data_IF_758091637492
#
_entry.id   IF_758091637492
#
_cell.length_a   1.000
_cell.length_b   1.000
_cell.length_c   1.000
_cell.angle_alpha   90.00
_cell.angle_beta   90.00
_cell.angle_gamma   90.00
#
_symmetry.space_group_name_H-M   'P 1'
#
loop_
_entity.id
_entity.type
_entity.pdbx_description
1 polymer ?
#
# COMPACT_ATOMS: atom_id res chain seq x y z
N UNK A 1 7.38 -32.31 -10.37
CA UNK A 1 6.95 -32.36 -9.21
C UNK A 1 6.04 -31.24 -8.60
N UNK A 2 4.94 -32.38 -7.95
CA UNK A 2 4.16 -31.36 -7.41
C UNK A 2 4.85 -30.65 -5.89
N UNK A 3 4.19 -29.63 -5.68
CA UNK A 3 4.39 -29.18 -4.02
C UNK A 3 3.00 -28.98 -2.89
N UNK A 4 2.83 -29.52 -2.17
CA UNK A 4 2.10 -29.67 -1.36
C UNK A 4 1.90 -28.77 -0.34
N UNK A 5 0.70 -27.38 -0.60
CA UNK A 5 0.57 -26.75 1.08
C UNK A 5 -0.72 -27.31 1.88
N UNK A 6 -0.40 -26.53 3.17
CA UNK A 6 -1.37 -26.23 3.86
C UNK A 6 -2.47 -25.53 3.53
N UNK A 7 -2.32 -24.56 2.95
CA UNK A 7 -3.01 -22.68 2.42
C UNK A 7 -2.46 -22.33 1.34
N UNK A 8 -3.68 -22.42 0.61
CA UNK A 8 -3.14 -21.64 -0.82
C UNK A 8 -4.34 -20.52 -0.57
N UNK A 9 -3.44 -18.99 -0.57
CA UNK A 9 -4.94 -18.09 -0.77
C UNK A 9 -4.01 -17.33 -2.06
N UNK A 10 -5.57 -17.02 -2.69
CA UNK A 10 -6.02 -17.13 -3.90
C UNK A 10 -6.30 -14.87 -4.07
N UNK A 11 -5.07 -14.13 -4.45
CA UNK A 11 -5.17 -12.88 -4.40
C UNK A 11 -4.76 -12.38 -3.05
N UNK A 12 -3.39 -11.47 -3.60
CA UNK A 12 -2.88 -10.90 -2.19
C UNK A 12 -3.32 -9.80 -1.90
N UNK A 13 -4.63 -9.17 -1.97
CA UNK A 13 -5.18 -7.79 -1.67
C UNK A 13 -5.37 -8.16 -0.05
N UNK A 14 -5.36 -6.73 0.60
CA UNK A 14 -5.32 -6.88 1.96
C UNK A 14 -5.92 -8.15 2.90
N UNK A 15 -6.62 -8.61 2.38
CA UNK A 15 -7.75 -9.72 2.85
C UNK A 15 -6.52 -11.10 2.68
N UNK A 16 -5.92 -11.02 1.62
CA UNK A 16 -4.89 -12.20 1.21
C UNK A 16 -4.19 -12.26 1.80
N UNK A 17 -2.73 -11.03 1.78
CA UNK A 17 -1.59 -10.82 2.40
C UNK A 17 -2.01 -10.98 3.80
N UNK A 18 -2.48 -10.31 4.46
CA UNK A 18 -2.88 -10.60 5.75
C UNK A 18 -3.44 -12.41 6.56
N UNK A 19 -3.98 -12.84 5.66
CA UNK A 19 -4.70 -14.16 6.10
C UNK A 19 -3.13 -15.17 5.49
N UNK A 20 -2.25 -14.88 4.78
CA UNK A 20 -1.17 -15.66 4.30
C UNK A 20 -0.15 -15.67 5.22
N UNK A 21 0.06 -14.18 5.78
CA UNK A 21 0.91 -14.18 7.37
C UNK A 21 0.45 -14.23 8.08
N UNK A 22 -0.99 -14.23 8.69
CA UNK A 22 -0.77 -15.06 9.84
C UNK A 22 -1.27 -16.48 10.14
N UNK A 23 -1.70 -17.07 8.78
CA UNK A 23 -1.80 -18.66 8.71
C UNK A 23 -0.02 -18.93 8.55
N UNK A 24 1.32 -18.80 7.84
CA UNK A 24 2.65 -18.96 8.26
C UNK A 24 3.04 -18.48 9.84
N UNK A 25 2.34 -17.39 9.98
CA UNK A 25 2.81 -17.49 12.00
C UNK A 25 2.59 -18.67 13.05
N UNK A 26 1.28 -18.78 12.43
CA UNK A 26 0.91 -20.20 13.19
C UNK A 26 1.32 -21.67 12.93
N UNK A 27 2.32 -21.51 12.15
CA UNK A 27 2.91 -22.82 11.46
C UNK A 27 2.43 -23.70 10.19
N UNK A 28 1.79 -23.05 9.47
CA UNK A 28 1.18 -23.52 8.28
C UNK A 28 2.08 -23.46 7.18
N UNK A 29 2.33 -24.20 6.27
CA UNK A 29 3.16 -24.16 4.99
C UNK A 29 1.94 -23.71 4.18
N UNK A 30 2.75 -22.00 3.36
CA UNK A 30 1.31 -21.08 2.65
C UNK A 30 2.12 -20.54 1.65
N UNK A 31 1.05 -20.50 0.42
CA UNK A 31 1.44 -19.89 -0.75
C UNK A 31 0.31 -18.63 -1.28
N UNK A 32 0.45 -17.89 -1.76
CA UNK A 32 -0.18 -17.17 -2.47
C UNK A 32 -0.16 -16.59 -3.58
N UNK A 33 -0.98 -16.82 -4.84
CA UNK A 33 -1.15 -16.63 -5.61
C UNK A 33 -1.67 -15.40 -5.75
N UNK A 34 -1.35 -14.03 -6.77
CA UNK A 34 -0.80 -13.39 -7.49
C UNK A 34 -0.68 -13.47 -8.86
N UNK A 35 -1.54 -12.41 -9.97
CA UNK A 35 -1.72 -12.06 -11.54
C UNK A 35 -0.58 -10.98 -11.82
N UNK A 36 -0.54 -9.91 -10.96
CA UNK A 36 0.23 -8.76 -11.22
C UNK A 36 0.97 -8.59 -9.81
N UNK A 37 0.52 -7.88 -8.93
CA UNK A 37 1.20 -7.25 -8.20
C UNK A 37 0.93 -7.30 -6.40
N UNK A 38 1.73 -7.56 -5.88
CA UNK A 38 1.52 -8.10 -4.22
C UNK A 38 0.68 -6.60 -3.66
N UNK A 39 -0.07 -6.95 -2.65
CA UNK A 39 -1.13 -6.02 -2.32
C UNK A 39 -2.18 -5.69 -3.06
N UNK A 40 -2.53 -6.36 -4.38
CA UNK A 40 -3.61 -6.11 -4.43
C UNK A 40 -3.99 -4.74 -5.30
N UNK A 41 -5.10 -4.27 -5.83
CA UNK A 41 -5.73 -3.60 -6.12
C UNK A 41 -5.68 -2.05 -4.58
N UNK A 42 -5.63 -2.68 -3.77
CA UNK A 42 -5.87 -0.97 -2.76
C UNK A 42 -4.82 -0.90 -2.46
N UNK A 43 -3.37 -1.47 -2.37
CA UNK A 43 -2.42 -1.12 -2.27
C UNK A 43 -1.78 -0.19 -3.54
N UNK A 44 -1.80 -0.34 -4.48
CA UNK A 44 -1.03 -0.46 -5.56
C UNK A 44 -1.89 0.32 -6.56
N UNK A 45 -2.97 0.68 -6.79
CA UNK A 45 -4.03 1.69 -7.33
C UNK A 45 -5.38 1.99 -6.72
N UNK A 46 -5.20 1.45 -5.47
CA UNK A 46 -7.06 1.69 -4.75
C UNK A 46 -6.54 3.05 -3.06
N UNK A 47 -6.53 2.30 -2.53
CA UNK A 47 -6.93 2.88 -1.09
C UNK A 47 -5.90 3.95 -0.75
N UNK A 48 -4.47 3.31 -0.74
CA UNK A 48 -3.29 3.88 -0.61
C UNK A 48 -2.82 5.03 -1.50
N UNK A 49 -2.89 4.96 -2.73
CA UNK A 49 -2.97 6.09 -3.56
C UNK A 49 -3.74 7.14 -3.00
N UNK A 50 -4.76 6.78 -3.36
CA UNK A 50 -5.99 7.58 -2.95
C UNK A 50 -5.95 8.18 -1.58
N UNK A 51 -5.74 7.75 -0.48
CA UNK A 51 -5.34 8.26 0.78
C UNK A 51 -3.91 9.29 0.56
N UNK A 52 -2.94 8.82 -0.18
CA UNK A 52 -2.36 9.98 -0.28
C UNK A 52 -2.28 11.00 -1.35
N UNK A 53 -3.16 11.46 -2.68
CA UNK A 53 -3.87 12.33 -2.96
C UNK A 53 -4.17 13.03 -1.65
N UNK A 54 -5.62 12.24 -1.29
CA UNK A 54 -5.94 13.11 -0.07
C UNK A 54 -5.30 13.98 0.88
N UNK A 55 -4.18 13.45 1.44
CA UNK A 55 -3.11 14.09 2.37
C UNK A 55 -2.36 15.43 1.28
N UNK A 56 -2.18 14.84 0.71
CA UNK A 56 -1.72 16.27 -0.32
C UNK A 56 -2.83 17.73 -0.39
N UNK A 57 -4.12 16.97 -0.93
CA UNK A 57 -4.99 17.98 -0.80
C UNK A 57 -5.71 18.15 0.33
N UNK A 58 -5.31 17.91 1.76
CA UNK A 58 -5.58 18.44 2.81
C UNK A 58 -4.68 19.06 3.08
N UNK A 59 -3.75 19.08 2.76
CA UNK A 59 -2.37 20.20 3.43
C UNK A 59 -2.34 21.25 2.79
N UNK A 60 -3.30 21.33 1.23
CA UNK A 60 -3.02 22.72 0.31
C UNK A 60 -4.43 23.34 0.86
N UNK A 61 -5.15 22.70 1.19
CA UNK A 61 -6.43 23.16 1.86
C UNK A 61 -5.86 23.96 3.02
N UNK A 62 -4.99 23.46 4.16
CA UNK A 62 -4.33 23.94 4.89
C UNK A 62 -4.05 25.42 4.78
N UNK A 63 -2.89 25.25 3.72
CA UNK A 63 -1.88 26.28 3.48
C UNK A 63 -2.70 27.59 2.91
N UNK A 64 -4.55 27.00 2.00
CA UNK A 64 -5.34 28.46 1.59
C UNK A 64 -5.54 28.57 2.79
N UNK A 65 -5.91 28.40 4.17
CA UNK A 65 -6.45 28.74 5.05
C UNK A 65 -5.60 29.28 6.43
N UNK A 66 -5.00 29.32 6.27
CA UNK A 66 -3.70 29.44 7.07
C UNK A 66 -4.09 30.59 8.19
N UNK A 67 -4.66 31.32 8.06
CA UNK A 67 -4.84 32.71 8.84
C UNK A 67 -6.18 31.84 9.89
N UNK A 68 -6.61 31.24 9.69
CA UNK A 68 -7.28 30.38 10.59
C UNK A 68 -6.49 29.54 12.01
N UNK A 69 -5.63 29.63 11.22
CA UNK A 69 -4.33 28.82 12.65
C UNK A 69 -3.47 29.65 12.82
N UNK A 70 -3.82 30.95 12.80
CA UNK A 70 -2.66 31.96 13.48
C UNK A 70 -0.96 32.31 12.21
N UNK A 71 -1.39 31.47 11.24
CA UNK A 71 -0.29 31.06 9.93
C UNK A 71 -0.71 32.33 8.97
N UNK A 72 1.04 33.05 7.87
CA UNK A 72 0.87 33.39 6.97
C UNK A 72 1.60 32.44 6.11
N UNK A 73 0.90 32.12 5.05
CA UNK A 73 0.66 31.62 3.74
C UNK A 73 1.09 32.08 2.27
N UNK A 74 1.95 32.33 1.40
CA UNK A 74 2.00 33.39 0.79
C UNK A 74 2.29 32.57 -1.16
N UNK A 75 2.02 33.00 -2.09
CA UNK A 75 2.38 32.46 -3.14
C UNK A 75 2.11 30.87 -3.29
N UNK A 76 0.90 30.28 -2.46
CA UNK A 76 0.42 29.11 -2.75
C UNK A 76 0.31 28.40 -4.18
N UNK A 77 0.92 27.16 -4.43
CA UNK A 77 0.41 26.62 -5.67
C UNK A 77 0.74 25.12 -5.53
N UNK A 78 0.15 23.83 -6.74
CA UNK A 78 0.26 22.93 -6.56
C UNK A 78 0.87 22.39 -7.69
N UNK A 79 2.14 21.60 -7.80
CA UNK A 79 2.53 20.75 -9.00
C UNK A 79 1.68 19.44 -8.45
N UNK A 80 0.86 19.32 -9.79
CA UNK A 80 -0.05 18.24 -10.10
C UNK A 80 0.77 16.75 -10.27
N UNK A 81 1.84 16.74 -11.07
CA UNK A 81 2.56 15.65 -11.61
C UNK A 81 3.63 15.55 -10.19
N UNK A 82 3.89 16.17 -9.25
CA UNK A 82 4.72 15.64 -8.22
C UNK A 82 3.43 15.68 -6.95
N UNK A 83 2.28 15.55 -7.33
CA UNK A 83 1.06 15.07 -6.25
C UNK A 83 1.18 13.44 -6.66
N UNK A 84 1.18 13.21 -7.93
CA UNK A 84 0.92 12.33 -8.58
C UNK A 84 1.91 11.35 -8.21
N UNK A 85 3.02 11.65 -8.74
CA UNK A 85 4.35 11.14 -8.19
C UNK A 85 4.55 10.41 -7.21
N UNK A 86 4.33 11.31 -5.85
CA UNK A 86 4.29 11.09 -4.31
C UNK A 86 3.22 9.87 -3.88
N UNK A 87 2.31 9.59 -4.42
CA UNK A 87 1.04 8.71 -4.22
C UNK A 87 1.90 7.37 -5.33
N UNK A 88 2.44 7.27 -6.18
CA UNK A 88 2.87 6.48 -6.74
C UNK A 88 4.36 5.48 -5.75
N UNK A 89 4.93 6.38 -5.35
CA UNK A 89 6.27 6.11 -4.61
C UNK A 89 5.43 5.68 -3.03
N UNK A 90 4.83 6.59 -2.78
CA UNK A 90 4.15 5.37 -1.73
C UNK A 90 3.28 4.74 -1.50
N UNK A 91 2.53 4.22 -2.81
CA UNK A 91 2.19 2.45 -3.13
C UNK A 91 3.73 1.82 -3.33
N UNK A 92 4.56 2.34 -4.05
CA UNK A 92 5.77 1.30 -4.46
C UNK A 92 6.18 0.62 -2.93
N UNK A 93 6.41 2.13 -1.68
CA UNK A 93 7.29 1.49 -0.75
C UNK A 93 6.53 0.52 -0.13
N UNK A 94 4.99 0.75 0.01
CA UNK A 94 4.17 -0.72 0.94
C UNK A 94 3.78 -1.99 -0.04
N UNK A 95 4.50 -1.79 -1.03
CA UNK A 95 4.71 -2.92 -2.44
C UNK A 95 5.69 -3.25 -1.36
N UNK A 96 6.78 -2.60 -1.60
CA UNK A 96 7.76 -3.51 -1.26
C UNK A 96 8.07 -4.30 0.37
N UNK A 97 7.33 -3.47 0.88
CA UNK A 97 6.73 -3.91 2.21
C UNK A 97 5.98 -5.21 2.37
N UNK A 98 5.08 -5.64 1.73
CA UNK A 98 4.45 -6.69 1.52
C UNK A 98 5.47 -7.55 1.12
N UNK A 99 5.90 -7.56 -0.28
CA UNK A 99 6.89 -8.48 -0.86
C UNK A 99 7.91 -9.00 0.17
N UNK A 100 7.98 -7.81 1.36
CA UNK A 100 9.39 -8.13 2.15
C UNK A 100 8.58 -9.36 3.33
N UNK A 101 7.40 -8.77 3.38
CA UNK A 101 6.89 -9.94 4.64
C UNK A 101 6.46 -10.90 4.09
N UNK A 102 6.35 -11.31 2.62
CA UNK A 102 6.04 -12.76 2.20
C UNK A 102 7.15 -13.10 2.47
N UNK A 103 8.46 -12.88 2.15
CA UNK A 103 9.56 -13.20 2.73
C UNK A 103 9.96 -13.80 3.63
N UNK A 104 9.61 -12.84 4.75
CA UNK A 104 10.25 -12.88 6.03
C UNK A 104 9.19 -13.77 6.79
N UNK A 105 8.05 -14.47 6.40
CA UNK A 105 6.88 -15.26 6.93
C UNK A 105 7.09 -16.90 5.92
N UNK A 106 8.32 -16.65 4.97
CA UNK A 106 9.08 -17.90 4.44
C UNK A 106 7.32 -18.16 3.35
N UNK A 107 6.42 -17.33 3.02
CA UNK A 107 5.72 -17.57 1.75
C UNK A 107 5.83 -17.93 0.46
N UNK A 108 5.48 -18.74 -0.11
CA UNK A 108 5.56 -18.91 -0.97
C UNK A 108 4.79 -18.16 -2.08
N UNK A 109 5.52 -17.07 -2.99
CA UNK A 109 4.62 -16.36 -3.74
C UNK A 109 4.22 -17.14 -5.49
#
# INVERSE_FOLDING_TARGET
MSESYDLIVLGSGPGGYVAAIRASQLGLKVAIVERENLGGICLNWGCIPTKALLRSAEIYHYMSHAKDYGLVAEKISADINAVVARSRGVAKQLNQGVTHLMKKNKITV
#
